data_IF_718247006136
#
_entry.id   IF_718247006136
#
_cell.length_a   1.000
_cell.length_b   1.000
_cell.length_c   1.000
_cell.angle_alpha   90.00
_cell.angle_beta   90.00
_cell.angle_gamma   90.00
#
_symmetry.space_group_name_H-M   'P 1'
#
loop_
_entity.id
_entity.type
_entity.pdbx_description
1 polymer ?
#
# COMPACT_ATOMS: atom_id res chain seq x y z
N UNK A 1 27.31 -6.18 8.87
CA UNK A 1 27.19 -7.24 9.40
C UNK A 1 26.56 -8.10 8.43
N UNK A 2 26.82 -8.71 7.82
CA UNK A 2 25.89 -10.03 6.62
C UNK A 2 24.75 -10.31 6.89
N UNK A 3 23.84 -10.26 5.99
CA UNK A 3 22.70 -10.85 5.95
C UNK A 3 22.45 -11.98 6.45
N UNK A 4 23.61 -13.09 6.35
CA UNK A 4 23.34 -14.77 6.91
C UNK A 4 23.46 -14.11 8.64
N UNK A 5 24.17 -13.10 9.15
CA UNK A 5 24.17 -13.22 11.05
C UNK A 5 22.31 -12.68 11.15
N UNK A 6 21.48 -11.83 10.24
CA UNK A 6 20.50 -11.62 10.56
C UNK A 6 19.31 -12.29 10.53
N UNK A 7 19.71 -13.28 9.44
CA UNK A 7 19.22 -14.53 9.47
C UNK A 7 19.19 -15.37 10.47
N UNK A 8 20.07 -15.58 11.31
CA UNK A 8 20.85 -16.55 11.88
C UNK A 8 20.01 -16.12 13.38
N UNK A 9 20.26 -15.05 13.60
CA UNK A 9 19.20 -14.42 14.87
C UNK A 9 17.62 -14.66 14.94
N UNK A 10 16.72 -14.37 13.51
CA UNK A 10 15.46 -14.27 13.29
C UNK A 10 15.08 -15.79 13.31
N UNK A 11 16.10 -17.11 12.53
CA UNK A 11 16.06 -18.44 13.26
C UNK A 11 16.03 -18.46 14.58
N UNK A 12 17.34 -18.45 15.46
CA UNK A 12 17.50 -17.96 16.78
C UNK A 12 16.38 -17.71 17.50
N UNK A 13 15.64 -16.31 17.14
CA UNK A 13 14.78 -16.23 17.99
C UNK A 13 12.83 -16.88 17.64
N UNK A 14 12.60 -17.47 16.41
CA UNK A 14 11.83 -18.03 15.91
C UNK A 14 12.01 -19.11 16.37
N UNK A 15 12.48 -20.17 16.60
CA UNK A 15 12.26 -21.56 16.77
C UNK A 15 12.88 -22.26 17.91
N UNK A 16 13.58 -20.94 18.77
CA UNK A 16 14.25 -21.46 20.33
C UNK A 16 13.09 -21.14 21.31
N UNK A 17 12.28 -20.37 20.84
CA UNK A 17 11.48 -19.51 22.09
C UNK A 17 10.88 -20.87 23.11
N UNK A 18 10.12 -21.50 22.15
CA UNK A 18 9.16 -22.82 22.91
C UNK A 18 10.65 -23.65 23.56
N UNK A 19 11.71 -23.83 23.46
CA UNK A 19 12.92 -24.42 24.18
C UNK A 19 13.51 -23.63 25.38
N UNK A 20 13.53 -22.15 25.07
CA UNK A 20 13.54 -21.28 26.12
C UNK A 20 12.69 -21.65 27.39
N UNK A 21 11.37 -21.39 27.07
CA UNK A 21 10.39 -21.62 27.84
C UNK A 21 9.76 -22.58 28.27
N UNK A 22 10.41 -23.84 27.56
CA UNK A 22 9.70 -24.73 28.13
C UNK A 22 11.31 -25.27 29.45
N UNK A 23 12.34 -24.51 29.19
CA UNK A 23 13.40 -24.90 30.25
C UNK A 23 13.25 -23.76 31.31
N UNK A 24 12.56 -22.68 31.07
CA UNK A 24 12.55 -21.80 32.28
C UNK A 24 11.38 -22.36 33.43
N UNK A 25 10.33 -23.72 32.79
CA UNK A 25 9.65 -24.24 33.35
C UNK A 25 10.18 -25.19 33.93
N UNK A 26 11.19 -25.94 33.66
CA UNK A 26 11.93 -27.35 34.36
C UNK A 26 12.94 -26.36 35.49
N UNK A 27 13.15 -25.60 34.89
CA UNK A 27 13.92 -24.71 36.12
C UNK A 27 13.03 -24.02 37.59
N UNK A 28 11.77 -24.09 37.01
CA UNK A 28 10.84 -23.41 38.37
C UNK A 28 10.96 -21.66 38.66
N UNK A 29 11.28 -21.11 37.07
CA UNK A 29 11.44 -19.64 36.94
C UNK A 29 10.12 -18.76 36.72
N UNK A 30 9.40 -19.96 35.84
CA UNK A 30 7.63 -19.60 35.63
C UNK A 30 7.16 -20.97 35.79
N UNK A 31 5.84 -20.68 35.76
CA UNK A 31 4.57 -21.71 35.36
C UNK A 31 4.25 -21.92 34.41
N UNK A 32 3.46 -23.45 34.35
CA UNK A 32 3.40 -23.74 33.08
C UNK A 32 1.83 -23.15 33.10
N UNK A 33 1.24 -22.11 33.56
CA UNK A 33 0.12 -21.45 32.80
C UNK A 33 0.71 -20.45 32.34
N UNK A 34 1.79 -19.77 33.39
CA UNK A 34 2.29 -18.13 32.54
C UNK A 34 2.92 -18.75 31.18
N UNK A 35 3.36 -19.63 31.17
CA UNK A 35 4.35 -20.66 29.77
C UNK A 35 3.02 -20.71 28.56
N UNK A 36 1.82 -21.23 29.42
CA UNK A 36 0.59 -21.43 28.03
C UNK A 36 0.30 -19.97 27.46
N UNK A 37 -0.09 -19.55 28.09
CA UNK A 37 -0.53 -17.66 27.81
C UNK A 37 0.42 -17.27 27.24
N UNK A 38 1.50 -17.44 26.93
CA UNK A 38 2.69 -16.86 26.41
C UNK A 38 2.79 -17.52 24.87
N UNK A 39 3.06 -18.78 24.55
CA UNK A 39 2.61 -19.77 23.81
C UNK A 39 1.71 -19.16 23.36
N UNK A 40 0.37 -18.76 23.61
CA UNK A 40 -0.50 -18.59 22.68
C UNK A 40 -1.12 -17.39 22.08
N UNK A 41 -0.02 -16.49 22.61
CA UNK A 41 -0.45 -15.01 22.48
C UNK A 41 0.99 -14.91 20.86
N UNK A 42 1.91 -15.83 20.85
CA UNK A 42 3.06 -15.98 20.16
C UNK A 42 2.74 -16.73 19.04
N UNK A 43 1.75 -17.81 19.19
CA UNK A 43 0.86 -18.42 18.64
C UNK A 43 0.03 -17.54 17.13
N UNK A 44 -1.02 -16.88 17.74
CA UNK A 44 -1.64 -15.70 17.50
C UNK A 44 -0.72 -14.64 16.67
N UNK A 45 0.27 -14.13 16.91
CA UNK A 45 1.21 -13.16 16.49
C UNK A 45 1.83 -13.69 15.20
N UNK A 46 2.56 -14.63 15.30
CA UNK A 46 2.65 -15.82 13.91
C UNK A 46 1.46 -15.80 12.81
N UNK A 47 0.72 -16.46 13.32
CA UNK A 47 -0.52 -16.92 12.29
C UNK A 47 -1.13 -15.61 11.85
N UNK A 48 -1.13 -13.97 12.30
CA UNK A 48 -1.15 -12.51 11.80
C UNK A 48 -0.43 -12.75 10.95
N UNK A 49 1.04 -12.53 11.23
CA UNK A 49 1.86 -12.45 10.04
C UNK A 49 2.11 -13.01 8.97
N UNK A 50 1.58 -14.18 9.06
CA UNK A 50 1.68 -15.40 7.81
C UNK A 50 0.01 -15.21 7.24
N UNK A 51 -0.50 -14.69 7.92
CA UNK A 51 -1.87 -14.01 7.26
C UNK A 51 -1.78 -12.83 6.44
N UNK A 52 -0.76 -12.06 6.89
CA UNK A 52 -0.57 -10.54 6.11
C UNK A 52 0.19 -11.11 4.98
N UNK A 53 1.18 -11.69 5.35
CA UNK A 53 2.28 -12.00 4.23
C UNK A 53 1.48 -13.00 2.78
N UNK A 54 0.20 -13.70 3.44
CA UNK A 54 -0.52 -13.79 2.10
C UNK A 54 -1.53 -12.99 1.76
N UNK A 55 -1.33 -12.25 2.21
CA UNK A 55 -2.43 -10.90 1.83
C UNK A 55 -1.86 -10.53 0.63
N UNK A 56 -0.24 -9.84 1.00
CA UNK A 56 0.58 -9.24 0.29
C UNK A 56 0.57 -9.97 -0.86
N UNK A 57 0.42 -11.15 -1.22
CA UNK A 57 1.46 -11.67 -2.00
C UNK A 57 0.31 -11.46 -3.14
N UNK A 58 -0.82 -11.01 -3.31
CA UNK A 58 -1.84 -10.98 -3.98
C UNK A 58 -2.13 -9.16 -4.31
N UNK A 59 -1.53 -8.58 -3.92
CA UNK A 59 -0.94 -7.35 -3.95
C UNK A 59 0.19 -7.01 -5.16
N UNK A 60 -0.45 -6.15 -6.46
CA UNK A 60 0.45 -6.16 -7.56
C UNK A 60 1.45 -5.66 -7.38
N UNK A 61 2.21 -4.90 -6.82
CA UNK A 61 3.25 -4.33 -5.99
C UNK A 61 4.31 -5.65 -5.55
N UNK A 62 3.61 -6.30 -4.85
CA UNK A 62 4.36 -7.40 -3.86
C UNK A 62 4.27 -8.67 -4.40
N UNK A 63 3.48 -8.81 -5.07
CA UNK A 63 3.26 -10.54 -5.86
C UNK A 63 4.13 -11.32 -6.40
N UNK A 64 5.39 -10.45 -6.78
CA UNK A 64 6.58 -11.53 -7.23
C UNK A 64 7.95 -11.12 -6.15
N UNK A 65 7.54 -11.02 -5.31
CA UNK A 65 8.22 -10.61 -3.86
C UNK A 65 8.29 -12.30 -3.06
N UNK A 66 9.72 -13.14 -3.21
CA UNK A 66 10.01 -13.93 -2.01
C UNK A 66 9.46 -13.49 -0.80
N UNK A 67 9.03 -14.99 -0.41
CA UNK A 67 8.52 -15.51 1.30
C UNK A 67 9.15 -14.80 2.34
N UNK A 68 10.74 -14.91 2.24
CA UNK A 68 11.47 -13.93 3.03
C UNK A 68 10.81 -12.72 2.79
N UNK A 69 10.72 -12.05 2.05
CA UNK A 69 10.55 -10.38 1.37
C UNK A 69 8.82 -10.00 2.29
N UNK A 70 8.40 -10.84 1.68
CA UNK A 70 7.02 -11.17 2.18
C UNK A 70 6.36 -10.64 3.95
N UNK A 71 7.06 -12.01 4.11
CA UNK A 71 7.36 -12.07 5.55
C UNK A 71 7.86 -10.44 6.58
N UNK A 72 9.04 -9.69 5.70
CA UNK A 72 9.72 -9.08 6.46
C UNK A 72 8.75 -7.76 6.16
N UNK A 73 7.69 -7.88 5.00
CA UNK A 73 6.69 -6.99 5.42
C UNK A 73 6.02 -6.63 5.92
N UNK A 74 4.94 -8.17 6.13
CA UNK A 74 4.21 -8.38 7.12
C UNK A 74 4.74 -7.80 8.36
N UNK A 75 5.52 -7.91 8.55
CA UNK A 75 6.48 -7.26 9.73
C UNK A 75 5.75 -5.64 10.49
N UNK A 76 5.79 -5.12 9.32
CA UNK A 76 5.95 -3.48 9.44
C UNK A 76 4.67 -3.10 8.79
N UNK A 77 3.67 -3.91 8.83
CA UNK A 77 2.48 -3.92 7.94
C UNK A 77 1.23 -3.65 9.13
N UNK A 78 0.44 -2.54 9.08
CA UNK A 78 -0.64 -2.35 9.20
C UNK A 78 -2.49 -2.63 9.23
N UNK A 79 -2.69 -3.62 9.64
CA UNK A 79 -3.99 -3.27 9.12
C UNK A 79 -5.15 -2.55 9.40
N UNK A 80 -5.98 -1.92 8.45
CA UNK A 80 -7.16 -0.83 8.73
C UNK A 80 -8.41 -1.14 8.02
N UNK A 81 -9.58 -1.20 8.60
CA UNK A 81 -10.90 -1.51 8.62
C UNK A 81 -11.44 0.06 8.14
N UNK A 82 -11.86 0.17 7.20
CA UNK A 82 -13.07 1.53 6.98
C UNK A 82 -14.53 1.28 6.67
N UNK A 83 -15.10 1.63 6.85
CA UNK A 83 -16.77 1.54 6.59
C UNK A 83 -17.22 2.17 5.25
N UNK A 84 -18.30 2.12 4.67
CA UNK A 84 -18.61 3.05 3.33
C UNK A 84 -18.93 4.48 4.05
N UNK A 85 -18.26 5.15 2.99
CA UNK A 85 -18.02 6.96 3.13
C UNK A 85 -17.11 7.41 3.60
N UNK A 86 -16.43 6.53 4.62
CA UNK A 86 -15.35 6.58 5.33
C UNK A 86 -13.54 7.55 4.52
N UNK A 87 -13.58 8.84 4.62
CA UNK A 87 -11.96 9.69 4.32
C UNK A 87 -11.25 8.72 4.71
N UNK A 88 -10.68 7.87 4.39
CA UNK A 88 -8.85 7.76 4.10
C UNK A 88 -7.74 8.93 4.20
N UNK A 89 -8.00 9.65 3.53
CA UNK A 89 -6.97 9.89 2.98
C UNK A 89 -7.58 11.69 2.33
N UNK A 90 -7.16 12.83 2.96
CA UNK A 90 -7.23 13.85 2.77
C UNK A 90 -6.32 15.22 1.57
N UNK A 91 -6.85 15.19 0.98
CA UNK A 91 -6.09 16.35 0.20
C UNK A 91 -5.27 17.31 0.90
N UNK A 92 -4.36 17.39 0.62
CA UNK A 92 -3.13 18.56 1.35
C UNK A 92 -2.63 18.33 2.87
N UNK A 93 -2.91 17.26 3.17
CA UNK A 93 -2.63 16.88 3.94
C UNK A 93 -1.12 16.01 4.06
N UNK A 94 -0.01 15.61 5.19
CA UNK A 94 0.92 14.57 5.27
C UNK A 94 0.67 13.74 4.35
N UNK A 95 1.57 13.34 3.52
CA UNK A 95 1.85 12.20 2.78
C UNK A 95 2.88 11.59 3.19
N UNK A 96 2.67 10.88 4.46
CA UNK A 96 4.01 9.70 5.50
C UNK A 96 3.59 8.37 5.63
N UNK A 97 2.62 7.88 4.38
CA UNK A 97 2.61 6.53 4.41
C UNK A 97 1.51 6.34 2.95
N UNK A 98 1.48 5.03 2.72
CA UNK A 98 0.77 4.59 1.81
C UNK A 98 -0.06 3.10 2.01
N UNK A 99 -0.73 2.55 1.43
CA UNK A 99 -2.14 1.78 1.36
C UNK A 99 -1.98 0.73 0.36
N UNK A 100 -2.01 -0.68 0.72
CA UNK A 100 -2.84 -1.74 -0.20
C UNK A 100 -4.08 -2.21 0.12
N UNK A 101 -4.90 -2.12 -0.82
CA UNK A 101 -6.58 -2.38 -0.80
C UNK A 101 -6.05 -4.13 -1.02
N UNK A 102 -6.69 -4.77 0.44
CA UNK A 102 -7.04 -5.80 0.35
C UNK A 102 -8.22 -6.69 0.28
N UNK A 103 -9.28 -5.47 0.36
CA UNK A 103 -10.64 -5.73 -0.22
C UNK A 103 -11.22 -4.43 0.18
N UNK A 104 -12.50 -4.31 -0.86
CA UNK A 104 -13.31 -3.53 -0.68
C UNK A 104 -13.02 -2.54 -2.45
N UNK A 105 -13.16 -1.18 -2.20
CA UNK A 105 -13.21 -0.12 -3.18
C UNK A 105 -13.43 1.05 -2.85
N UNK A 106 -12.09 2.03 -3.71
CA UNK A 106 -12.49 3.27 -3.30
C UNK A 106 -12.14 4.32 -4.17
N UNK A 107 -12.57 5.39 -4.17
CA UNK A 107 -12.66 6.51 -4.48
C UNK A 107 -12.41 7.38 -4.60
N UNK A 108 -11.37 7.82 -5.35
CA UNK A 108 -10.31 9.38 -5.64
C UNK A 108 -10.79 10.38 -6.33
N UNK A 109 -10.84 11.29 -5.00
CA UNK A 109 -11.90 12.52 -5.66
C UNK A 109 -10.44 13.95 -5.75
N UNK A 110 -10.16 14.90 -6.40
CA UNK A 110 -9.82 16.11 -6.28
C UNK A 110 -10.68 17.58 -5.90
N UNK A 111 -10.25 17.75 -5.01
CA UNK A 111 -11.35 19.39 -4.69
C UNK A 111 -10.85 20.50 -5.59
N UNK A 112 -12.06 20.95 -6.08
CA UNK A 112 -11.68 22.10 -7.55
C UNK A 112 -12.10 23.49 -6.27
N UNK A 113 -11.09 24.51 -6.12
CA UNK A 113 -11.36 25.59 -5.49
C UNK A 113 -11.88 26.64 -6.35
N UNK A 114 -11.92 26.75 -7.44
CA UNK A 114 -12.50 27.35 -8.67
C UNK A 114 -14.15 27.19 -8.54
N UNK A 115 -14.38 25.99 -8.25
CA UNK A 115 -15.98 25.71 -8.18
C UNK A 115 -16.52 25.17 -6.97
N UNK A 116 -16.25 26.33 -5.84
CA UNK A 116 -17.10 26.09 -4.51
C UNK A 116 -16.45 25.13 -3.47
N UNK A 117 -15.49 24.52 -4.15
CA UNK A 117 -14.40 23.23 -3.76
C UNK A 117 -14.88 22.00 -3.85
N UNK A 118 -16.04 21.99 -5.24
CA UNK A 118 -16.71 21.06 -5.55
C UNK A 118 -15.45 19.75 -5.84
N UNK A 119 -16.06 18.22 -5.31
CA UNK A 119 -15.43 17.41 -5.90
C UNK A 119 -15.45 16.73 -7.16
N UNK A 120 -14.13 16.64 -7.93
CA UNK A 120 -13.98 16.13 -9.01
C UNK A 120 -13.65 14.07 -9.10
N UNK A 121 -14.51 13.65 -9.42
CA UNK A 121 -13.96 12.45 -9.58
C UNK A 121 -12.63 12.24 -10.42
N UNK A 122 -11.98 11.07 -10.16
CA UNK A 122 -10.46 11.08 -10.88
C UNK A 122 -10.67 9.60 -11.44
N UNK A 123 -10.74 8.68 -10.19
CA UNK A 123 -10.91 7.58 -10.29
C UNK A 123 -11.38 6.57 -9.62
N UNK A 124 -11.00 5.19 -9.49
CA UNK A 124 -11.51 4.18 -8.59
C UNK A 124 -10.36 3.43 -8.14
N UNK A 125 -9.90 2.65 -7.24
CA UNK A 125 -8.65 1.89 -6.97
C UNK A 125 -9.78 0.55 -6.12
N UNK A 126 -9.55 -0.28 -6.69
CA UNK A 126 -9.71 -1.99 -6.65
C UNK A 126 -8.98 -2.47 -5.70
N UNK A 127 -9.48 -3.74 -5.16
CA UNK A 127 -8.84 -5.12 -4.85
C UNK A 127 -7.38 -5.03 -5.18
N UNK A 128 -6.43 -5.17 -4.59
CA UNK A 128 -5.43 -5.74 -5.02
C UNK A 128 -4.03 -4.45 -5.51
N UNK A 129 -5.33 -3.45 -5.04
CA UNK A 129 -4.30 -2.05 -6.20
C UNK A 129 -3.48 -1.27 -4.84
N UNK A 130 -2.34 -0.51 -4.73
CA UNK A 130 -1.65 0.21 -4.17
C UNK A 130 -2.20 1.49 -4.53
N UNK A 131 -1.87 2.49 -3.29
CA UNK A 131 -2.05 4.05 -3.45
C UNK A 131 -1.40 4.41 -2.24
N UNK A 132 -1.21 5.98 -2.53
CA UNK A 132 0.06 7.10 -1.65
C UNK A 132 0.97 6.78 -1.53
N UNK A 133 1.31 5.54 -2.70
CA UNK A 133 2.77 5.36 -2.94
C UNK A 133 4.16 6.42 -3.57
N UNK A 134 3.34 7.81 -3.91
CA UNK A 134 4.00 8.43 -4.05
C UNK A 134 4.75 9.22 -3.04
N UNK A 135 4.16 8.92 -1.96
CA UNK A 135 5.08 9.51 -0.63
C UNK A 135 6.24 8.69 -0.73
N UNK A 136 7.03 7.81 -1.24
CA UNK A 136 8.40 6.83 -1.06
C UNK A 136 8.98 7.37 -1.64
N UNK A 137 8.63 8.32 -3.06
CA UNK A 137 9.70 9.12 -3.94
C UNK A 137 9.96 10.24 -3.32
N UNK A 138 9.00 11.28 -3.29
CA UNK A 138 8.82 12.89 -2.61
C UNK A 138 7.92 12.68 -1.33
N UNK A 139 8.84 13.94 -0.99
CA UNK A 139 8.13 13.98 0.37
C UNK A 139 7.17 15.52 0.27
N UNK A 140 5.84 15.24 0.77
CA UNK A 140 4.52 16.57 0.21
C UNK A 140 3.75 15.93 0.77
N UNK A 141 2.64 16.21 0.28
CA UNK A 141 1.23 16.44 0.56
C UNK A 141 1.06 14.98 -0.35
N UNK A 142 -1.00 14.76 0.18
CA UNK A 142 -1.51 14.32 -0.71
C UNK A 142 -2.28 14.46 -1.45
N UNK A 143 -2.13 14.49 -2.97
CA UNK A 143 -2.62 15.18 -3.83
C UNK A 143 -4.07 14.83 -3.99
N UNK A 144 -4.81 13.90 -3.91
CA UNK A 144 -6.50 14.16 -3.62
C UNK A 144 -6.89 13.15 -2.57
N UNK A 145 -8.24 13.72 -2.21
CA UNK A 145 -9.11 12.57 -1.47
C UNK A 145 -9.30 11.13 -2.04
N UNK A 146 -8.95 10.45 -1.26
CA UNK A 146 -9.57 8.81 -1.42
C UNK A 146 -10.49 8.23 0.30
N UNK A 147 -11.68 7.93 -0.54
CA UNK A 147 -12.75 7.32 0.17
C UNK A 147 -13.03 5.99 -0.33
N UNK A 148 -13.17 5.54 1.22
CA UNK A 148 -14.40 4.10 0.98
C UNK A 148 -15.68 3.73 -0.05
N UNK A 149 -16.11 3.08 -1.08
CA UNK A 149 -17.46 3.34 -1.04
C UNK A 149 -17.89 1.98 -0.89
N UNK A 150 -17.50 0.82 -0.45
CA UNK A 150 -17.59 -0.16 0.34
C UNK A 150 -16.94 -0.45 1.50
N UNK A 151 -17.68 -1.77 2.40
CA UNK A 151 -16.23 -2.09 3.42
C UNK A 151 -15.05 -2.07 2.90
N UNK A 152 -14.02 -1.78 3.67
CA UNK A 152 -12.53 -2.10 2.27
C UNK A 152 -11.87 -2.46 3.82
N UNK A 153 -10.67 -3.08 3.51
CA UNK A 153 -9.43 -3.84 4.61
C UNK A 153 -8.15 -3.34 3.75
N UNK A 154 -7.60 -2.55 4.08
CA UNK A 154 -6.42 -2.27 3.95
C UNK A 154 -5.36 -2.67 4.69
N UNK A 155 -4.10 -2.67 4.30
CA UNK A 155 -2.89 -2.45 4.71
C UNK A 155 -1.80 -1.19 4.13
N UNK A 156 -1.10 -0.54 5.86
CA UNK A 156 -1.15 0.80 5.64
C UNK A 156 0.79 0.12 6.12
N UNK A 157 1.51 0.92 5.66
CA UNK A 157 2.95 1.21 5.48
C UNK A 157 2.95 2.52 6.01
N UNK A 158 4.21 2.59 6.80
CA UNK A 158 4.89 3.60 7.03
C UNK A 158 5.77 4.15 6.41
N UNK A 159 5.55 5.15 5.89
CA UNK A 159 6.91 5.51 4.73
C UNK A 159 8.56 5.03 5.31
N UNK A 160 8.77 5.33 6.48
CA UNK A 160 10.19 4.98 6.97
C UNK A 160 10.81 3.82 7.72
N UNK A 161 9.67 3.07 8.08
CA UNK A 161 9.77 1.58 7.63
C UNK A 161 9.86 0.71 6.68
N UNK A 162 8.81 1.27 5.52
CA UNK A 162 9.15 0.50 4.29
C UNK A 162 10.38 0.43 3.23
N UNK A 163 10.67 2.32 3.60
CA UNK A 163 12.44 3.01 2.89
C UNK A 163 13.40 1.78 4.15
N UNK A 164 13.12 1.37 5.32
CA UNK A 164 14.29 0.71 5.87
C UNK A 164 13.99 -0.92 5.33
N UNK A 165 13.01 -1.15 5.08
CA UNK A 165 12.51 -2.58 4.27
C UNK A 165 13.59 -2.25 3.04
N UNK A 166 13.17 -1.84 2.07
CA UNK A 166 14.13 -1.63 0.65
C UNK A 166 15.38 -1.35 0.59
N UNK A 167 16.08 -0.78 1.56
CA UNK A 167 17.63 -0.51 1.66
C UNK A 167 17.61 -2.03 2.24
N UNK A 168 17.46 -3.30 3.29
CA UNK A 168 17.63 -4.04 3.60
C UNK A 168 17.58 -5.36 2.85
N UNK A 169 16.63 -4.80 1.89
CA UNK A 169 15.82 -6.15 0.79
C UNK A 169 15.98 -5.59 -1.03
N UNK A 170 17.49 -5.64 -1.14
CA UNK A 170 17.59 -4.67 -2.85
C UNK A 170 16.86 -5.70 -3.87
N UNK A 171 16.69 -6.86 -3.79
CA UNK A 171 15.96 -7.70 -4.98
C UNK A 171 14.61 -7.23 -5.31
N UNK A 172 13.87 -7.35 -3.86
CA UNK A 172 12.48 -7.09 -3.62
C UNK A 172 12.68 -5.72 -4.29
N UNK A 173 13.06 -4.71 -3.57
CA UNK A 173 12.94 -3.45 -4.17
C UNK A 173 13.94 -3.11 -5.69
N UNK A 174 14.20 -3.96 -6.47
CA UNK A 174 13.96 -3.26 -7.76
C UNK A 174 13.00 -4.25 -8.22
N UNK A 175 12.10 -5.27 -7.62
CA UNK A 175 11.13 -6.01 -8.59
C UNK A 175 10.38 -4.96 -7.76
N UNK A 176 9.74 -4.14 -6.92
CA UNK A 176 8.78 -2.80 -6.66
C UNK A 176 9.47 -1.97 -7.57
N UNK A 177 10.35 -1.46 -7.66
CA UNK A 177 10.49 -0.29 -8.90
C UNK A 177 10.22 -0.49 -10.22
N UNK A 178 10.39 -1.65 -10.80
CA UNK A 178 10.32 -2.15 -12.33
C UNK A 178 8.72 -2.25 -12.07
N UNK A 179 8.17 -2.08 -11.05
CA UNK A 179 6.16 -2.98 -11.14
C UNK A 179 5.98 -1.18 -11.26
N UNK A 180 6.65 -0.10 -10.15
CA UNK A 180 6.01 1.12 -10.54
C UNK A 180 6.17 1.60 -11.65
N UNK A 181 7.31 1.63 -12.32
CA UNK A 181 8.41 2.16 -13.53
C UNK A 181 6.97 1.62 -14.67
N UNK A 182 6.25 0.20 -14.63
CA UNK A 182 5.30 -0.17 -15.43
C UNK A 182 4.46 0.36 -15.13
N UNK A 183 3.63 0.40 -13.75
CA UNK A 183 2.42 1.51 -13.59
C UNK A 183 2.28 2.71 -13.83
N UNK A 184 3.27 3.14 -13.96
CA UNK A 184 3.76 4.58 -14.51
C UNK A 184 3.23 4.87 -15.88
N UNK A 185 4.12 4.26 -16.71
CA UNK A 185 3.98 4.19 -18.27
C UNK A 185 2.82 3.55 -18.53
N UNK A 186 2.10 2.56 -18.22
CA UNK A 186 0.75 2.36 -18.64
C UNK A 186 -0.35 3.52 -18.32
N UNK A 187 0.16 4.04 -17.15
CA UNK A 187 -0.85 5.54 -16.49
C UNK A 187 -0.80 6.54 -17.32
N UNK A 188 0.50 7.28 -18.08
CA UNK A 188 0.98 8.23 -18.91
C UNK A 188 0.64 7.69 -20.48
N UNK A 189 0.76 6.53 -20.70
CA UNK A 189 -0.29 6.22 -22.05
C UNK A 189 -2.01 6.21 -21.89
N UNK A 190 -2.40 6.39 -20.78
CA UNK A 190 -3.85 5.96 -20.90
C UNK A 190 -3.86 7.69 -20.94
N UNK A 191 -3.67 8.14 -20.17
CA UNK A 191 -3.56 9.79 -19.95
C UNK A 191 -3.60 10.18 -21.40
N UNK A 192 -2.71 9.92 -22.14
CA UNK A 192 -2.15 10.74 -23.23
C UNK A 192 -3.41 10.41 -24.23
N UNK A 193 -3.41 9.02 -24.26
CA UNK A 193 -4.64 8.63 -25.38
C UNK A 193 -6.23 9.40 -24.70
N UNK A 194 -6.41 9.61 -23.61
CA UNK A 194 -7.41 10.71 -23.35
C UNK A 194 -6.86 12.37 -23.80
N UNK A 195 -6.49 12.38 -23.68
CA UNK A 195 -5.78 13.99 -23.89
C UNK A 195 -6.01 14.20 -25.29
N UNK A 196 -5.66 13.25 -26.63
CA UNK A 196 -5.96 13.05 -27.82
C UNK A 196 -7.09 12.81 -28.03
N UNK A 197 -8.19 12.23 -27.34
CA UNK A 197 -9.47 12.11 -27.62
C UNK A 197 -10.04 13.67 -27.44
N UNK A 198 -9.78 13.92 -26.07
CA UNK A 198 -10.52 15.36 -26.02
C UNK A 198 -10.00 16.75 -26.64
N UNK A 199 -8.63 16.57 -27.16
CA UNK A 199 -8.35 17.85 -27.99
C UNK A 199 -9.07 17.46 -29.60
N UNK A 200 -9.29 16.23 -30.02
CA UNK A 200 -9.97 16.02 -31.47
C UNK A 200 -11.65 16.52 -30.97
N UNK A 201 -11.83 16.19 -30.01
CA UNK A 201 -13.14 16.25 -29.79
C UNK A 201 -13.16 18.93 -29.98
N UNK A 202 -12.50 18.98 -29.41
CA UNK A 202 -12.07 21.05 -29.48
C UNK A 202 -11.36 20.92 -30.72
N UNK A 203 -11.06 20.63 -31.29
CA UNK A 203 -10.99 20.78 -32.92
C UNK A 203 -12.19 20.23 -33.76
N UNK A 204 -13.06 19.49 -33.34
CA UNK A 204 -14.07 19.62 -34.26
C UNK A 204 -15.69 20.26 -33.77
N UNK A 205 -15.38 20.96 -32.17
CA UNK A 205 -16.51 21.52 -31.92
C UNK A 205 -16.27 23.45 -32.03
N UNK A 206 -14.98 23.29 -32.33
CA UNK A 206 -14.99 24.43 -33.27
C UNK A 206 -14.33 24.89 -34.31
N UNK A 207 -15.20 24.72 -35.22
CA UNK A 207 -14.86 24.58 -36.64
C UNK A 207 -14.81 26.15 -37.14
N UNK A 208 -13.48 26.49 -37.35
CA UNK A 208 -13.08 27.94 -37.74
C UNK A 208 -14.04 28.35 -39.18
N UNK A 209 -15.00 27.52 -40.00
CA UNK A 209 -15.80 27.40 -40.18
C UNK A 209 -17.28 27.93 -40.06
N UNK A 210 -17.79 28.18 -38.78
CA UNK A 210 -19.23 28.38 -38.48
C UNK A 210 -18.41 30.17 -38.15
N UNK A 211 -17.29 30.28 -36.99
CA UNK A 211 -17.14 31.91 -36.63
C UNK A 211 -17.34 32.46 -38.33
N UNK A 212 -16.46 32.37 -39.79
CA UNK A 212 -16.93 33.24 -40.70
C UNK A 212 -17.72 33.41 -41.41
N UNK A 213 -18.75 32.12 -41.20
CA UNK A 213 -20.21 33.04 -41.33
C UNK A 213 -21.17 33.88 -40.86
N UNK A 214 -20.34 33.79 -39.85
CA UNK A 214 -20.91 35.35 -39.05
C UNK A 214 -20.57 36.45 -39.34
N UNK A 215 -19.12 36.79 -40.13
CA UNK A 215 -18.59 37.81 -40.98
C UNK A 215 -18.42 37.73 -42.24
N UNK A 216 -19.54 37.12 -43.07
CA UNK A 216 -20.04 36.92 -44.40
C UNK A 216 -21.20 37.14 -44.19
#
# INVERSE_FOLDING_TARGET
MSQENANRVRYYIEDQKPFIGNTLVMLGKISEEVMRTELKIYERVIEKHQQLAEMLKNVVLFKYLNESALESLAYIAETEEYAPDTRIVIEGEAADCFYCVVSGALRVTKTNPEKNDEEAYLSTIDKNDVFGESCIFESGKRTANVTAEVTSLLVRFDKNAFIEFIKNHPKASLTILIFIIQKLMARLENTGRELAFVKRQYTSTHDAHELIKEFL
#
